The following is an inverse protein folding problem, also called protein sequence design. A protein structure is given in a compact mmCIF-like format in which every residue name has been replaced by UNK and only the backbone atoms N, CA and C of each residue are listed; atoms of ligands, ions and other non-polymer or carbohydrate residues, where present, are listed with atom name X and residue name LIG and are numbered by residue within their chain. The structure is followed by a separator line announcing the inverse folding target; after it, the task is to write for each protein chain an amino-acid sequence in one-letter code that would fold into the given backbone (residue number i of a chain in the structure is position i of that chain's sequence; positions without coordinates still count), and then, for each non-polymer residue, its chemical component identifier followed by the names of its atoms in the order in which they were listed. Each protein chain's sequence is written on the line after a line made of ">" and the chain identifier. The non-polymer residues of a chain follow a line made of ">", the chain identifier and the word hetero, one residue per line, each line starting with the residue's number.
data_IF_788605185967
#
_entry.id   IF_788605185967
#
_cell.length_a   1.000
_cell.length_b   1.000
_cell.length_c   1.000
_cell.angle_alpha   90.00
_cell.angle_beta   90.00
_cell.angle_gamma   90.00
#
_symmetry.space_group_name_H-M   'P 1'
#
loop_
_entity.id
_entity.type
_entity.pdbx_description
1 polymer ?
#
# COMPACT_ATOMS: atom_id res chain seq x y z
N UNK A 1 -3.92 3.22 -8.40
CA UNK A 1 -5.21 3.32 -7.58
C UNK A 1 -5.20 4.84 -7.00
N UNK A 2 -6.37 4.77 -7.06
CA UNK A 2 -6.91 6.36 -6.21
C UNK A 2 -6.74 6.54 -5.12
N UNK A 3 -6.28 7.12 -4.34
CA UNK A 3 -6.22 7.04 -2.54
C UNK A 3 -6.09 8.87 -2.37
N UNK A 4 -7.15 8.96 -1.39
CA UNK A 4 -7.42 10.62 -0.89
C UNK A 4 -7.20 10.62 0.27
N UNK A 5 -7.55 11.87 1.10
CA UNK A 5 -7.04 12.23 2.13
C UNK A 5 -7.44 13.26 2.35
N UNK A 6 -8.98 13.48 3.16
CA UNK A 6 -9.57 14.66 3.02
C UNK A 6 -9.80 14.89 5.19
N UNK A 7 -9.96 15.88 5.14
CA UNK A 7 -10.42 15.95 7.01
C UNK A 7 -9.55 15.19 8.05
N UNK A 8 -8.96 14.58 7.66
CA UNK A 8 -7.55 13.48 8.43
C UNK A 8 -8.14 12.24 8.20
N UNK A 9 -9.12 11.83 6.97
CA UNK A 9 -9.27 10.65 6.58
C UNK A 9 -8.71 10.06 5.72
N UNK A 10 -7.85 8.93 5.60
CA UNK A 10 -7.23 8.25 4.47
C UNK A 10 -8.16 6.94 3.64
N UNK A 11 -8.81 7.78 2.51
CA UNK A 11 -9.67 6.94 2.18
C UNK A 11 -9.04 5.88 0.87
N UNK A 12 -8.93 4.27 1.01
CA UNK A 12 -8.03 3.66 0.36
C UNK A 12 -9.48 2.94 0.02
N UNK A 13 -8.97 2.19 -1.17
CA UNK A 13 -10.12 1.56 -2.03
C UNK A 13 -9.67 -0.15 -1.32
N UNK A 14 -10.81 -0.67 -1.16
CA UNK A 14 -11.06 -2.22 -0.65
C UNK A 14 -9.79 -3.19 -1.73
N UNK A 15 -8.95 -4.30 -0.79
CA UNK A 15 -8.70 -5.02 -1.41
C UNK A 15 -8.76 -6.41 -0.83
N UNK A 16 -8.85 -7.20 -1.44
CA UNK A 16 -8.88 -8.81 -1.44
C UNK A 16 -7.56 -9.16 -1.66
N UNK A 17 -7.05 -10.05 -0.55
CA UNK A 17 -5.39 -10.27 -0.35
C UNK A 17 -5.90 -12.02 -0.13
N UNK A 18 -5.45 -12.60 -0.93
CA UNK A 18 -4.96 -14.47 -0.89
C UNK A 18 -3.47 -14.98 -1.61
N UNK A 19 -3.75 -16.21 -1.33
CA UNK A 19 -2.41 -16.63 -2.25
C UNK A 19 -2.12 -16.44 -3.48
N UNK A 20 -3.46 -16.16 -3.84
CA UNK A 20 -3.12 -16.55 -5.47
C UNK A 20 -3.17 -14.86 -6.17
N UNK A 21 -3.17 -13.74 -5.11
CA UNK A 21 -2.63 -12.45 -5.66
C UNK A 21 -1.24 -12.32 -5.48
N UNK A 22 -0.88 -12.98 -4.68
CA UNK A 22 1.00 -12.83 -4.98
C UNK A 22 1.68 -12.37 -6.25
N UNK A 23 1.16 -13.74 -7.11
CA UNK A 23 1.60 -13.87 -8.35
C UNK A 23 1.33 -12.88 -9.40
N UNK A 24 0.01 -12.28 -8.76
CA UNK A 24 -0.50 -10.90 -10.19
C UNK A 24 0.25 -9.94 -10.09
N UNK A 25 0.51 -9.64 -8.39
CA UNK A 25 0.73 -8.15 -7.79
C UNK A 25 2.61 -8.39 -8.81
N UNK A 26 3.11 -9.47 -8.84
CA UNK A 26 4.55 -9.13 -9.04
C UNK A 26 4.41 -9.10 -10.53
N UNK A 27 3.71 -9.96 -11.46
CA UNK A 27 4.08 -9.83 -12.66
C UNK A 27 3.34 -8.20 -12.98
N UNK A 28 2.21 -7.68 -12.41
CA UNK A 28 1.84 -6.55 -12.77
C UNK A 28 3.30 -5.39 -12.20
N UNK A 29 4.27 -5.58 -11.31
CA UNK A 29 4.91 -4.67 -11.14
C UNK A 29 6.01 -5.21 -12.06
N UNK A 30 6.55 -6.39 -12.46
CA UNK A 30 7.51 -6.67 -13.49
C UNK A 30 7.10 -6.10 -14.77
N UNK A 31 5.87 -5.89 -15.56
CA UNK A 31 5.61 -5.24 -16.21
C UNK A 31 5.93 -4.02 -16.46
N UNK A 32 5.28 -3.11 -14.92
CA UNK A 32 5.30 -1.71 -14.90
C UNK A 32 7.24 -1.38 -15.13
N UNK A 33 7.59 -2.31 -14.49
CA UNK A 33 9.76 -2.25 -14.68
C UNK A 33 10.16 -2.54 -16.16
N UNK A 34 9.49 -3.30 -17.15
CA UNK A 34 9.92 -3.74 -18.10
C UNK A 34 9.37 -2.46 -19.12
N UNK A 35 8.22 -1.64 -19.19
CA UNK A 35 8.09 -0.82 -19.80
C UNK A 35 8.17 0.59 -19.63
N UNK A 36 9.44 1.13 -20.20
CA UNK A 36 10.13 2.93 -19.96
C UNK A 36 8.55 3.23 -20.05
N UNK A 37 8.25 4.51 -18.87
CA UNK A 37 7.12 5.65 -19.74
C UNK A 37 6.07 5.26 -18.83
N UNK A 38 5.70 3.73 -18.06
CA UNK A 38 4.23 3.57 -17.67
C UNK A 38 4.97 3.79 -16.18
N UNK A 39 4.08 4.80 -15.21
CA UNK A 39 4.17 5.41 -14.18
C UNK A 39 4.00 3.67 -13.10
N UNK A 40 4.70 4.10 -12.36
CA UNK A 40 5.07 2.91 -11.08
C UNK A 40 3.82 3.04 -9.96
N UNK A 41 2.55 2.23 -10.91
CA UNK A 41 1.34 3.04 -9.62
C UNK A 41 0.83 1.82 -9.15
N UNK A 42 1.50 0.75 -9.52
CA UNK A 42 1.36 -0.71 -8.41
C UNK A 42 2.77 -1.13 -7.65
N UNK A 43 3.92 -0.59 -8.22
CA UNK A 43 4.92 -0.71 -7.00
C UNK A 43 4.43 0.56 -5.83
N UNK A 44 4.30 1.25 -6.42
CA UNK A 44 4.10 2.57 -5.54
C UNK A 44 2.74 2.11 -4.45
N UNK A 45 1.70 1.30 -4.69
CA UNK A 45 0.57 1.06 -3.90
C UNK A 45 1.18 -0.18 -3.14
N UNK A 46 1.68 -0.86 -3.18
CA UNK A 46 2.24 -2.62 -2.65
C UNK A 46 3.55 -1.21 -1.64
N UNK A 47 4.38 -0.18 -2.08
CA UNK A 47 4.99 0.18 -1.32
C UNK A 47 3.83 1.29 -0.30
N UNK A 48 3.15 1.78 -0.01
CA UNK A 48 2.04 2.52 0.22
C UNK A 48 1.76 1.24 1.75
N UNK A 49 1.19 0.09 0.91
CA UNK A 49 0.65 -0.81 1.80
C UNK A 49 1.46 -0.93 2.77
N UNK A 50 2.81 -1.43 2.15
CA UNK A 50 3.49 -1.86 3.30
C UNK A 50 3.96 -0.78 4.46
N UNK A 51 4.36 0.40 3.81
CA UNK A 51 4.08 1.58 4.90
C UNK A 51 3.13 1.65 5.79
N UNK A 52 1.50 0.92 5.22
CA UNK A 52 0.51 0.65 6.83
C UNK A 52 0.45 -0.26 7.37
N UNK A 53 1.09 -0.95 7.05
CA UNK A 53 1.28 -2.57 7.65
C UNK A 53 2.33 -2.83 7.84
N UNK A 54 2.72 -2.53 8.91
CA UNK A 54 4.31 -3.22 10.09
C UNK A 54 3.92 -4.24 10.82
N UNK A 55 2.93 -4.92 10.99
CA UNK A 55 2.64 -5.87 11.77
C UNK A 55 1.02 -6.55 11.55
N UNK A 56 1.20 -7.77 11.92
CA UNK A 56 0.10 -8.36 11.87
C UNK A 56 -0.91 -7.63 12.73
N UNK A 57 -1.39 -6.74 13.64
CA UNK A 57 -2.17 -6.34 14.13
C UNK A 57 -2.77 -4.79 12.99
N UNK A 58 -1.41 -4.58 12.50
CA UNK A 58 -2.19 -3.48 11.12
C UNK A 58 -2.79 -4.15 9.72
N UNK A 59 -2.91 -5.30 9.95
CA UNK A 59 -3.97 -6.24 8.81
C UNK A 59 -5.30 -6.39 9.69
N UNK A 60 -5.16 -7.03 10.60
CA UNK A 60 -6.56 -7.25 11.50
C UNK A 60 -7.35 -5.57 11.34
N UNK A 61 -6.46 -4.15 12.27
CA UNK A 61 -7.31 -3.35 12.16
C UNK A 61 -7.66 -2.43 10.82
N UNK A 62 -6.63 -3.23 9.66
CA UNK A 62 -7.93 -2.92 8.04
C UNK A 62 -8.66 -3.74 7.79
N UNK A 63 -8.68 -4.69 8.08
CA UNK A 63 -9.91 -5.98 7.96
C UNK A 63 -10.88 -4.96 8.37
N UNK A 64 -10.89 -4.37 9.96
CA UNK A 64 -12.16 -4.33 10.89
C UNK A 64 -12.61 -3.21 9.86
N UNK A 65 -11.31 -2.23 9.32
CA UNK A 65 -12.33 -1.24 8.41
C UNK A 65 -12.50 -1.08 6.87
N UNK A 66 -12.99 -2.72 6.23
CA UNK A 66 -12.96 -3.22 5.61
C UNK A 66 -12.42 -2.86 4.19
N UNK A 67 -11.15 -2.55 4.58
CA UNK A 67 -9.98 -1.94 3.45
C UNK A 67 -9.05 -3.45 2.44
N UNK A 68 -9.30 -3.77 3.84
CA UNK A 68 -8.63 -5.50 3.73
C UNK A 68 -9.79 -6.44 3.38
N UNK A 69 -9.90 -7.32 2.70
CA UNK A 69 -10.70 -8.64 2.85
C UNK A 69 -9.29 -9.91 2.15
N UNK A 70 -9.09 -10.22 4.06
CA UNK A 70 -7.77 -10.88 4.10
C UNK A 70 -8.61 -12.38 4.18
N UNK A 71 -7.42 -13.38 2.83
CA UNK A 71 -7.86 -14.91 3.38
C UNK A 71 -6.43 -15.67 3.77
N UNK A 72 -5.74 -15.19 4.25
CA UNK A 72 -4.75 -15.84 4.84
C UNK A 72 -4.60 -15.75 5.59
N UNK A 73 -3.42 -15.69 6.60
CA UNK A 73 -2.93 -15.87 8.08
C UNK A 73 -2.52 -14.09 8.51
N UNK A 74 -2.63 -13.59 9.44
CA UNK A 74 -2.63 -12.43 9.28
C UNK A 74 -1.28 -11.88 9.55
N UNK A 75 -0.30 -13.09 9.82
CA UNK A 75 0.92 -12.88 9.38
C UNK A 75 1.56 -13.28 8.10
N UNK A 76 0.86 -14.08 7.52
CA UNK A 76 1.70 -14.14 5.82
C UNK A 76 0.74 -12.67 5.29
N UNK A 77 -0.52 -11.91 5.56
CA UNK A 77 -0.67 -10.55 5.22
C UNK A 77 0.20 -9.95 5.15
N UNK A 78 0.67 -9.88 6.15
CA UNK A 78 1.10 -9.06 6.83
C UNK A 78 3.15 -9.05 6.48
N UNK A 79 3.44 -9.52 5.72
CA UNK A 79 4.55 -10.31 4.93
C UNK A 79 4.79 -9.77 3.59
N UNK A 80 3.15 -9.62 3.13
CA UNK A 80 2.51 -10.09 1.16
C UNK A 80 3.28 -8.53 0.61
N UNK A 81 3.27 -7.59 1.70
CA UNK A 81 3.57 -6.06 0.49
C UNK A 81 5.16 -5.76 0.06
N UNK A 82 5.63 -6.40 1.82
CA UNK A 82 6.97 -6.38 1.78
C UNK A 82 7.90 -7.10 0.63
N UNK A 83 7.33 -8.59 0.21
CA UNK A 83 7.44 -9.51 -0.48
C UNK A 83 7.43 -9.17 -1.96
N UNK A 84 6.26 -8.37 -2.58
CA UNK A 84 6.40 -8.33 -3.71
C UNK A 84 7.12 -7.63 -4.67
N UNK A 85 7.37 -6.49 -3.78
CA UNK A 85 8.86 -5.26 -4.58
C UNK A 85 10.40 -5.91 -4.24
N UNK A 86 10.46 -6.64 -4.01
CA UNK A 86 12.03 -7.68 -3.35
C UNK A 86 12.62 -7.63 -5.54
N UNK A 87 13.52 -6.83 -4.88
CA UNK A 87 14.19 -6.46 -6.33
C UNK A 87 13.87 -5.53 -7.23
N UNK A 88 12.82 -4.47 -7.05
CA UNK A 88 12.34 -3.84 -7.63
C UNK A 88 12.97 -2.24 -7.48
N UNK A 89 13.05 -1.42 -8.18
CA UNK A 89 13.70 -0.01 -8.47
C UNK A 89 12.22 0.25 -8.66
N UNK A 90 12.40 1.44 -7.46
CA UNK A 90 11.53 2.35 -6.70
C UNK A 90 12.16 3.75 -7.42
N UNK A 91 11.22 4.48 -8.54
CA UNK A 91 12.27 5.85 -8.79
C UNK A 91 11.03 6.77 -9.25
N UNK A 92 9.77 6.41 -8.88
CA UNK A 92 9.06 7.20 -9.33
C UNK A 92 7.41 7.28 -8.09
N UNK A 93 7.70 7.08 -7.29
CA UNK A 93 7.12 6.85 -6.11
C UNK A 93 5.64 7.89 -5.87
N UNK A 94 4.35 7.38 -6.63
CA UNK A 94 3.42 8.22 -6.75
C UNK A 94 2.46 8.98 -5.74
N UNK A 95 2.87 8.39 -4.59
CA UNK A 95 1.86 9.11 -3.88
C UNK A 95 2.85 9.89 -2.56
N UNK A 96 3.81 10.17 -2.67
CA UNK A 96 4.77 11.29 -1.78
C UNK A 96 4.20 12.40 -2.05
N UNK A 97 3.48 13.04 -2.44
CA UNK A 97 2.38 14.19 -1.90
C UNK A 97 1.16 13.76 -1.38
N UNK A 98 0.75 12.54 -1.17
CA UNK A 98 -0.83 12.34 0.11
C UNK A 98 0.38 11.72 1.04
N UNK A 99 1.48 11.00 0.89
CA UNK A 99 2.14 11.01 2.47
C UNK A 99 2.96 12.52 3.03
N UNK A 100 3.56 13.56 2.20
CA UNK A 100 3.69 14.80 2.84
C UNK A 100 1.78 15.59 3.29
N UNK A 101 1.00 15.30 2.75
CA UNK A 101 -0.17 16.03 3.41
C UNK A 101 -0.38 15.13 4.77
N UNK A 102 -0.59 13.62 4.44
CA UNK A 102 -1.11 13.09 5.99
C UNK A 102 0.12 13.64 7.00
N UNK A 103 1.47 13.50 6.76
CA UNK A 103 2.44 13.50 7.93
C UNK A 103 2.43 15.40 7.90
N UNK A 104 2.01 15.99 7.13
CA UNK A 104 1.94 17.42 7.88
C UNK A 104 0.27 17.78 8.88
N UNK A 105 -0.54 17.03 8.27
CA UNK A 105 -1.90 16.99 9.27
C UNK A 105 -1.28 16.03 10.88
N UNK A 106 -0.54 15.09 10.67
CA UNK A 106 -0.60 14.91 11.81
C UNK A 106 0.48 15.67 12.77
N UNK A 107 1.74 16.50 12.03
CA UNK A 107 2.21 17.33 12.52
C UNK A 107 1.67 18.70 13.38
N UNK A 108 1.02 19.29 12.83
CA UNK A 108 -0.21 20.29 12.74
C UNK A 108 -1.22 19.90 14.02
N UNK A 109 -1.83 18.55 13.96
CA UNK A 109 -2.79 18.34 15.32
C UNK A 109 -2.13 17.71 16.22
N UNK A 110 -0.47 17.68 16.44
CA UNK A 110 0.32 17.41 17.39
C UNK A 110 0.28 19.06 18.91
N UNK A 111 0.12 20.24 18.14
CA UNK A 111 0.16 21.18 18.52
C UNK A 111 -0.69 21.85 19.07
N UNK A 112 -1.53 21.22 19.56
CA UNK A 112 -3.09 21.57 20.42
C UNK A 112 -3.29 21.34 21.75
#
# INVERSE_FOLDING_TARGET
>A
MSIDFKDGVLMIPQLAIAEMNEPLFRNLIAFEQCYNGRGHKVTSYALLMDNLIASSKDVVFLCDKEIIHNWLSAEEASQLFSKLYSDTLIDDFCYGGLCATVNKYYKDGKSG
#
